data_IF_371977195808
#
_entry.id   IF_371977195808
#
_cell.length_a   1.000
_cell.length_b   1.000
_cell.length_c   1.000
_cell.angle_alpha   90.00
_cell.angle_beta   90.00
_cell.angle_gamma   90.00
#
_symmetry.space_group_name_H-M   'P 1'
#
loop_
_entity.id
_entity.type
_entity.pdbx_description
1 polymer ?
#
# COMPACT_ATOMS: atom_id res chain seq x y z
N UNK A 1 8.29 -6.68 -15.34
CA UNK A 1 7.52 -7.34 -15.80
C UNK A 1 6.90 -8.37 -14.27
N UNK A 2 7.74 -9.27 -13.66
CA UNK A 2 7.42 -10.08 -12.10
C UNK A 2 6.89 -8.97 -10.86
N UNK A 3 7.58 -8.00 -10.46
CA UNK A 3 6.84 -6.98 -9.85
C UNK A 3 5.04 -6.27 -10.14
N UNK A 4 4.96 -6.17 -11.45
CA UNK A 4 4.22 -6.10 -11.95
C UNK A 4 2.85 -7.27 -11.62
N UNK A 5 2.92 -8.03 -12.03
CA UNK A 5 2.38 -9.45 -11.36
C UNK A 5 2.25 -9.43 -10.29
N UNK A 6 3.12 -9.11 -9.44
CA UNK A 6 3.10 -9.42 -8.05
C UNK A 6 2.57 -8.47 -6.95
N UNK A 7 2.12 -7.19 -7.43
CA UNK A 7 1.34 -6.14 -7.50
C UNK A 7 -0.11 -6.06 -7.65
N UNK A 8 -0.22 -6.63 -8.77
CA UNK A 8 -1.47 -6.67 -9.10
C UNK A 8 -2.42 -8.43 -8.34
N UNK A 9 -1.30 -9.23 -7.94
CA UNK A 9 -2.05 -10.37 -7.12
C UNK A 9 -1.97 -9.59 -5.83
N UNK A 10 -0.67 -8.87 -5.26
CA UNK A 10 -1.82 -8.62 -3.81
C UNK A 10 -2.63 -7.00 -4.06
N UNK A 11 -3.12 -6.62 -4.98
CA UNK A 11 -4.34 -5.69 -5.15
C UNK A 11 -5.41 -6.61 -4.91
N UNK A 12 -5.20 -7.32 -6.00
CA UNK A 12 -6.79 -8.60 -6.12
C UNK A 12 -6.80 -8.87 -4.87
N UNK A 13 -5.66 -9.49 -3.93
CA UNK A 13 -5.83 -10.57 -2.75
C UNK A 13 -6.50 -9.04 -1.27
N UNK A 14 -5.99 -8.02 -1.46
CA UNK A 14 -6.53 -7.14 -0.94
C UNK A 14 -7.85 -6.73 -1.00
N UNK A 15 -8.36 -6.67 -2.31
CA UNK A 15 -9.81 -6.31 -2.73
C UNK A 15 -10.78 -7.29 -1.88
N UNK A 16 -10.54 -8.39 -2.49
CA UNK A 16 -11.24 -9.43 -2.10
C UNK A 16 -11.39 -9.83 -0.22
N UNK A 17 -9.93 -9.38 0.35
CA UNK A 17 -9.95 -9.74 1.92
C UNK A 17 -10.99 -8.63 2.13
N UNK A 18 -11.16 -7.23 1.60
CA UNK A 18 -11.71 -6.60 1.90
C UNK A 18 -13.34 -6.47 1.57
N UNK A 19 -13.96 -7.26 0.65
CA UNK A 19 -14.87 -7.75 0.72
C UNK A 19 -15.54 -9.18 1.92
N UNK A 20 -14.44 -9.67 2.16
CA UNK A 20 -14.41 -10.02 3.37
C UNK A 20 -13.68 -10.05 4.56
N UNK A 21 -14.01 -8.72 4.78
CA UNK A 21 -13.56 -8.07 6.30
C UNK A 21 -13.99 -8.74 7.50
N UNK A 22 -15.84 -9.01 7.31
CA UNK A 22 -16.42 -9.10 8.28
C UNK A 22 -16.38 -10.63 8.96
N UNK A 23 -15.76 -11.31 7.80
CA UNK A 23 -15.18 -12.94 8.56
C UNK A 23 -13.97 -12.55 8.98
N UNK A 24 -12.85 -12.30 8.48
CA UNK A 24 -11.90 -11.89 8.26
C UNK A 24 -10.49 -11.34 9.81
N UNK A 25 -11.52 -10.58 10.37
CA UNK A 25 -11.45 -9.05 10.75
C UNK A 25 -12.64 -8.66 12.08
N UNK A 26 -13.21 -9.36 12.51
CA UNK A 26 -14.10 -8.79 13.54
C UNK A 26 -13.93 -8.10 14.54
N UNK A 27 -12.34 -7.91 15.45
CA UNK A 27 -11.94 -6.65 15.96
C UNK A 27 -12.51 -5.71 15.35
N UNK A 28 -12.49 -5.47 13.94
CA UNK A 28 -12.35 -3.69 13.73
C UNK A 28 -13.69 -3.56 13.63
N UNK A 29 -15.34 -4.28 13.48
CA UNK A 29 -16.17 -3.79 14.04
C UNK A 29 -16.59 -3.79 15.49
N UNK A 30 -15.68 -4.17 16.42
CA UNK A 30 -15.66 -4.16 18.18
C UNK A 30 -15.66 -2.82 18.50
N UNK A 31 -14.61 -2.02 17.48
CA UNK A 31 -13.70 -0.46 17.54
C UNK A 31 -15.15 0.51 17.24
N UNK A 32 -15.46 0.28 16.60
CA UNK A 32 -16.79 1.09 16.43
C UNK A 32 -17.44 1.83 17.48
N UNK A 33 -17.70 1.57 18.80
CA UNK A 33 -17.89 1.77 19.94
C UNK A 33 -17.30 3.10 20.54
N UNK A 34 -15.65 3.48 20.24
CA UNK A 34 -15.18 4.17 21.43
C UNK A 34 -14.28 5.44 20.57
N UNK A 35 -14.55 5.48 19.02
CA UNK A 35 -14.12 6.69 18.50
C UNK A 35 -14.37 6.74 17.00
N UNK A 36 -15.46 6.96 16.58
CA UNK A 36 -15.12 6.70 15.09
C UNK A 36 -14.02 7.72 14.09
N UNK A 37 -13.39 8.46 14.64
CA UNK A 37 -11.99 9.77 14.25
C UNK A 37 -11.05 8.87 14.63
N UNK A 38 -10.35 8.19 15.21
CA UNK A 38 -8.97 7.77 15.54
C UNK A 38 -9.19 5.96 14.86
N UNK A 39 -10.00 5.53 14.75
CA UNK A 39 -10.24 3.77 14.39
C UNK A 39 -10.08 4.16 12.80
N UNK A 40 -11.38 5.05 11.98
CA UNK A 40 -11.14 5.37 11.09
C UNK A 40 -9.68 6.03 10.14
N UNK A 41 -9.21 6.45 11.06
CA UNK A 41 -7.38 7.03 10.67
C UNK A 41 -6.66 6.01 10.32
N UNK A 42 -6.50 4.76 11.66
CA UNK A 42 -5.54 3.77 11.54
C UNK A 42 -6.22 2.91 10.50
N UNK A 43 -7.87 2.25 10.44
CA UNK A 43 -8.12 1.88 9.09
C UNK A 43 -7.88 2.04 7.83
N UNK A 44 -7.89 3.53 7.46
CA UNK A 44 -7.57 3.94 6.52
C UNK A 44 -6.29 4.39 6.30
N UNK A 45 -5.27 3.46 6.98
CA UNK A 45 -4.04 3.14 6.85
C UNK A 45 -3.54 2.15 6.32
N UNK A 46 -4.60 0.49 7.00
CA UNK A 46 -4.26 -0.75 6.80
C UNK A 46 -5.13 -0.84 5.69
N UNK A 47 -6.41 0.39 5.49
CA UNK A 47 -6.63 0.20 3.83
C UNK A 47 -6.14 0.07 2.47
N UNK A 48 -5.85 1.72 2.69
CA UNK A 48 -4.89 2.44 1.58
C UNK A 48 -3.36 2.17 1.68
N UNK A 49 -3.08 1.79 2.41
CA UNK A 49 -1.30 1.45 2.29
C UNK A 49 -0.88 0.39 1.71
N UNK A 50 -1.84 -0.63 1.22
CA UNK A 50 -1.52 -1.88 0.42
C UNK A 50 -1.71 -1.91 -0.81
N UNK A 51 -2.81 -0.83 -1.21
CA UNK A 51 -3.31 -0.06 -2.55
C UNK A 51 -2.13 0.83 -2.99
N UNK A 52 -1.43 1.75 -2.23
CA UNK A 52 0.22 2.54 -2.27
C UNK A 52 0.98 1.49 -2.72
N UNK A 53 1.15 0.52 -2.03
CA UNK A 53 2.33 -0.44 -2.34
C UNK A 53 2.21 -1.07 -4.07
N UNK A 54 0.94 -1.64 -4.16
CA UNK A 54 0.58 -2.03 -5.13
C UNK A 54 0.60 -1.34 -6.31
N UNK A 55 0.13 0.14 -6.42
CA UNK A 55 0.53 0.72 -7.25
C UNK A 55 2.09 0.99 -7.66
N UNK A 56 3.16 1.51 -6.53
CA UNK A 56 4.81 1.53 -6.97
C UNK A 56 5.00 0.28 -7.68
N UNK A 57 4.48 -1.05 -7.11
CA UNK A 57 4.88 -2.10 -8.05
C UNK A 57 4.52 -2.28 -9.92
N UNK A 58 3.29 -1.59 -9.67
CA UNK A 58 2.22 -1.68 -10.77
C UNK A 58 2.94 -0.88 -11.84
N UNK A 59 3.45 0.10 -11.39
CA UNK A 59 3.72 1.50 -12.37
C UNK A 59 4.57 2.30 -11.47
N UNK A 60 6.56 1.85 -11.37
CA UNK A 60 7.23 1.99 -10.74
C UNK A 60 7.79 3.34 -11.77
N UNK A 61 7.30 3.13 -12.77
CA UNK A 61 8.42 4.33 -13.77
C UNK A 61 7.53 5.57 -14.16
N UNK A 62 5.95 5.58 -14.08
CA UNK A 62 5.42 6.68 -13.25
C UNK A 62 5.47 7.30 -12.24
N UNK A 63 5.77 6.61 -10.90
CA UNK A 63 6.23 7.39 -9.94
C UNK A 63 7.82 7.82 -9.81
N UNK A 64 8.56 7.49 -10.44
CA UNK A 64 9.95 8.03 -11.36
C UNK A 64 9.64 9.35 -11.75
N UNK A 65 8.60 9.72 -12.72
CA UNK A 65 9.07 10.33 -13.50
C UNK A 65 7.85 11.46 -12.90
N UNK A 66 6.96 11.16 -11.86
CA UNK A 66 6.01 11.98 -11.47
C UNK A 66 6.26 12.83 -10.02
N UNK A 67 7.16 11.72 -9.07
CA UNK A 67 7.11 12.15 -7.35
C UNK A 67 8.51 11.79 -7.52
N UNK A 68 9.65 11.71 -8.34
CA UNK A 68 10.99 12.33 -7.88
C UNK A 68 11.66 13.62 -8.53
N UNK A 69 12.02 13.63 -7.24
CA UNK A 69 12.90 15.48 -7.93
C UNK A 69 14.28 15.17 -8.98
N UNK A 70 14.23 15.73 -9.81
CA UNK A 70 14.91 15.55 -11.03
C UNK A 70 16.33 16.19 -10.89
N UNK A 71 17.84 15.83 -10.97
CA UNK A 71 18.50 16.72 -11.45
C UNK A 71 18.55 17.65 -12.43
N UNK A 72 18.91 19.24 -11.87
CA UNK A 72 19.08 20.02 -12.43
C UNK A 72 20.02 19.89 -14.00
N UNK A 73 21.25 18.92 -13.45
CA UNK A 73 22.50 18.74 -14.65
C UNK A 73 22.26 17.98 -15.33
N UNK A 74 21.75 16.45 -15.42
CA UNK A 74 21.50 15.31 -16.18
C UNK A 74 19.75 15.38 -16.18
N UNK A 75 18.79 15.99 -15.75
CA UNK A 75 17.28 16.16 -16.27
C UNK A 75 17.39 14.56 -15.72
N UNK A 76 17.56 13.66 -14.79
CA UNK A 76 17.21 12.45 -14.78
C UNK A 76 16.79 12.19 -13.17
N UNK A 77 16.07 11.60 -13.00
CA UNK A 77 15.40 11.60 -11.50
C UNK A 77 16.23 10.99 -10.42
N UNK A 78 15.92 11.48 -9.47
CA UNK A 78 16.66 11.16 -8.08
C UNK A 78 16.84 10.14 -7.66
N UNK A 79 15.38 9.55 -8.06
CA UNK A 79 14.46 8.07 -7.44
C UNK A 79 14.49 7.57 -8.78
N UNK A 80 14.97 7.00 -9.07
CA UNK A 80 14.54 5.88 -9.88
C UNK A 80 13.41 4.85 -9.66
N UNK A 81 13.15 3.89 -11.14
CA UNK A 81 12.19 3.02 -10.47
C UNK A 81 12.55 1.54 -9.70
N UNK A 82 14.05 1.67 -9.42
CA UNK A 82 14.34 0.50 -8.34
C UNK A 82 14.14 0.92 -7.05
N UNK A 83 14.43 2.24 -6.59
CA UNK A 83 13.67 3.02 -5.30
C UNK A 83 12.13 3.10 -5.47
N UNK A 84 10.91 3.36 -5.93
CA UNK A 84 10.18 2.98 -5.81
C UNK A 84 9.09 1.14 -5.83
N UNK A 85 10.47 0.18 -6.25
CA UNK A 85 9.77 -0.63 -6.21
C UNK A 85 10.28 -1.45 -4.79
N UNK A 86 11.36 -0.73 -4.56
CA UNK A 86 11.56 -0.83 -3.00
C UNK A 86 10.72 -1.09 -1.95
N UNK A 87 10.36 0.60 -2.16
CA UNK A 87 9.01 0.97 -1.27
C UNK A 87 7.61 0.75 -1.76
N UNK A 88 7.33 0.07 -3.02
CA UNK A 88 6.06 -0.82 -2.69
C UNK A 88 6.10 -2.32 -1.94
N UNK A 89 7.64 -2.66 -2.54
CA UNK A 89 7.77 -4.09 -1.59
C UNK A 89 7.52 -3.54 0.37
N UNK A 90 8.67 -2.12 0.66
CA UNK A 90 8.04 -2.45 1.81
C UNK A 90 7.01 -2.12 2.57
N UNK A 91 5.95 -0.87 1.68
CA UNK A 91 4.70 -0.77 2.04
C UNK A 91 3.84 -1.79 2.05
N UNK A 92 3.51 -3.14 1.16
CA UNK A 92 2.81 -4.01 1.12
C UNK A 92 3.67 -4.83 2.75
N UNK A 93 4.48 -4.95 2.72
CA UNK A 93 4.98 -5.78 4.15
C UNK A 93 4.69 -4.86 5.25
N UNK A 94 4.73 -3.49 5.05
CA UNK A 94 4.25 -2.99 6.97
C UNK A 94 2.65 -2.89 6.86
N UNK A 95 2.06 -2.77 5.58
CA UNK A 95 0.43 -3.26 5.28
C UNK A 95 0.12 -4.29 6.34
N UNK A 96 0.93 -5.48 5.34
CA UNK A 96 0.85 -7.13 6.49
C UNK A 96 0.93 -6.96 7.70
N UNK A 97 2.24 -6.52 8.06
CA UNK A 97 2.60 -6.23 9.11
C UNK A 97 1.27 -5.57 10.18
N UNK A 98 0.78 -4.40 9.50
CA UNK A 98 -0.35 -3.69 10.90
C UNK A 98 -1.29 -4.81 10.52
N UNK A 99 -1.99 -5.43 9.50
CA UNK A 99 -3.09 -6.15 9.52
C UNK A 99 -2.90 -7.24 10.59
N UNK A 100 -1.75 -7.94 10.77
CA UNK A 100 -1.62 -8.67 12.20
C UNK A 100 -1.75 -8.16 13.16
N UNK A 101 -1.36 -6.74 13.65
CA UNK A 101 -2.19 -6.31 14.77
C UNK A 101 -3.93 -6.62 15.36
N UNK A 102 -4.44 -6.73 14.08
CA UNK A 102 -5.68 -6.34 14.19
C UNK A 102 -6.73 -7.88 14.21
N UNK A 103 -5.72 -8.80 13.96
CA UNK A 103 -6.07 -10.12 13.52
C UNK A 103 -6.77 -10.87 15.05
#
# INVERSE_FOLDING_TARGET
>A
MAHRILGLAALLFWLWMLLHLRSWFPGLWLVHGIGILRVARGAGLVVLMPVAGAAMLIAPEWFADRCSPYSHESGEPYLDHSFWLLLGYLTLGMAWALLQLFR
#
